data_IF_327131152247
#
_entry.id   IF_327131152247
#
_cell.length_a   1.000
_cell.length_b   1.000
_cell.length_c   1.000
_cell.angle_alpha   90.00
_cell.angle_beta   90.00
_cell.angle_gamma   90.00
#
_symmetry.space_group_name_H-M   'P 1'
#
loop_
_entity.id
_entity.type
_entity.pdbx_description
1 polymer ?
#
# COMPACT_ATOMS: atom_id res chain seq x y z
N UNK A 1 8.06 -0.06 19.80
CA UNK A 1 8.84 1.01 18.85
C UNK A 1 7.19 1.14 17.70
N UNK A 2 7.87 2.09 16.89
CA UNK A 2 6.59 2.14 15.66
C UNK A 2 7.02 1.14 14.25
N UNK A 3 8.53 0.91 14.47
CA UNK A 3 8.86 -0.33 13.13
C UNK A 3 8.32 -1.44 13.66
N UNK A 4 8.68 -1.90 14.86
CA UNK A 4 7.68 -3.32 14.71
C UNK A 4 6.36 -3.33 14.61
N UNK A 5 5.43 -2.60 14.79
CA UNK A 5 4.24 -2.17 14.36
C UNK A 5 4.17 -2.66 12.79
N UNK A 6 4.92 -1.45 12.38
CA UNK A 6 4.93 -1.79 10.63
C UNK A 6 4.51 -2.85 10.10
N UNK A 7 6.34 -3.39 10.63
CA UNK A 7 6.73 -4.74 10.53
C UNK A 7 5.66 -6.00 10.85
N UNK A 8 4.72 -5.44 11.93
CA UNK A 8 4.33 -6.91 11.80
C UNK A 8 3.03 -6.94 10.66
N UNK A 9 2.15 -5.70 10.48
CA UNK A 9 1.53 -5.60 9.67
C UNK A 9 1.60 -5.76 8.03
N UNK A 10 3.10 -5.22 7.94
CA UNK A 10 4.11 -6.36 6.58
C UNK A 10 4.08 -7.95 6.47
N UNK A 11 4.13 -8.22 7.57
CA UNK A 11 3.97 -10.09 7.88
C UNK A 11 3.16 -10.17 6.85
N UNK A 12 1.60 -9.52 7.76
CA UNK A 12 0.10 -10.33 7.58
C UNK A 12 0.11 -9.48 6.12
N UNK A 13 0.64 -8.83 5.02
CA UNK A 13 0.13 -8.70 4.25
C UNK A 13 1.27 -9.54 3.21
N UNK A 14 2.17 -9.72 4.05
CA UNK A 14 2.99 -10.70 2.85
C UNK A 14 2.33 -12.37 2.54
N UNK A 15 1.65 -12.11 3.90
CA UNK A 15 1.06 -13.76 4.22
C UNK A 15 -0.15 -13.85 3.39
N UNK A 16 -0.93 -12.84 3.38
CA UNK A 16 -2.20 -12.50 2.49
C UNK A 16 -3.51 -12.28 3.20
N UNK A 17 -3.09 -12.09 4.51
CA UNK A 17 -3.53 -12.47 5.75
C UNK A 17 -4.47 -10.99 6.19
N UNK A 18 -5.33 -10.38 4.69
CA UNK A 18 -5.59 -8.68 4.39
C UNK A 18 -6.78 -8.29 5.96
N UNK A 19 -7.25 -9.24 5.87
CA UNK A 19 -8.77 -8.49 7.03
C UNK A 19 -7.81 -8.30 8.45
N UNK A 20 -6.67 -9.29 8.86
CA UNK A 20 -6.15 -8.78 9.57
C UNK A 20 -5.05 -7.62 9.76
N UNK A 21 -4.57 -7.46 8.68
CA UNK A 21 -3.67 -6.38 8.21
C UNK A 21 -4.70 -5.11 8.87
N UNK A 22 -5.37 -4.94 7.49
CA UNK A 22 -6.21 -3.75 7.87
C UNK A 22 -6.84 -3.13 9.43
N UNK A 23 -7.14 -4.31 10.15
CA UNK A 23 -7.52 -4.09 11.33
C UNK A 23 -6.17 -3.46 11.97
N UNK A 24 -5.19 -3.68 11.51
CA UNK A 24 -4.11 -3.45 12.46
C UNK A 24 -3.57 -1.90 12.48
N UNK A 25 -3.44 -2.08 10.78
CA UNK A 25 -3.91 -0.39 10.12
C UNK A 25 -3.84 0.61 10.87
N UNK A 26 -5.75 0.47 11.03
CA UNK A 26 -6.65 1.04 11.25
C UNK A 26 -6.65 1.08 12.72
N UNK A 27 -5.50 0.32 13.46
CA UNK A 27 -5.41 1.41 15.09
C UNK A 27 -4.38 2.45 15.17
N UNK A 28 -4.22 2.37 14.00
CA UNK A 28 -2.83 3.79 13.91
C UNK A 28 -3.16 4.63 14.37
N UNK A 29 -2.46 5.57 14.87
CA UNK A 29 -2.61 7.62 14.99
C UNK A 29 -2.46 7.86 13.70
N UNK A 30 -2.89 9.27 14.03
CA UNK A 30 -2.19 9.98 12.89
C UNK A 30 -1.00 10.55 13.08
N UNK A 31 0.16 9.99 13.95
CA UNK A 31 1.22 9.93 13.57
C UNK A 31 2.17 9.48 12.61
N UNK A 32 1.21 8.29 11.95
CA UNK A 32 1.78 7.78 10.86
C UNK A 32 1.50 7.74 9.55
N UNK A 33 0.32 8.84 9.76
CA UNK A 33 0.14 9.45 8.37
C UNK A 33 1.24 10.01 7.35
N UNK A 34 2.35 10.15 8.06
CA UNK A 34 3.40 10.81 7.33
C UNK A 34 4.60 9.95 7.10
N UNK A 35 4.21 8.77 7.35
CA UNK A 35 5.20 7.89 6.93
C UNK A 35 5.06 6.88 5.74
N UNK A 36 5.95 7.08 5.06
CA UNK A 36 5.93 6.55 3.98
C UNK A 36 6.21 5.06 3.75
N UNK A 37 6.52 4.44 4.99
CA UNK A 37 6.56 3.16 5.29
C UNK A 37 4.93 2.72 5.56
N UNK A 38 4.23 3.51 6.23
CA UNK A 38 2.78 3.42 6.29
C UNK A 38 1.97 3.60 4.96
N UNK A 39 2.11 4.46 4.47
CA UNK A 39 1.27 4.97 3.10
C UNK A 39 1.20 4.09 2.33
N UNK A 40 3.05 3.02 2.47
CA UNK A 40 3.38 1.98 1.42
C UNK A 40 2.25 0.47 1.76
N UNK A 41 2.39 0.31 2.94
CA UNK A 41 1.61 -1.33 3.26
C UNK A 41 0.28 -0.36 3.18
N UNK A 42 -0.64 0.25 3.46
CA UNK A 42 -1.83 1.06 3.25
C UNK A 42 -2.35 0.69 1.66
N UNK A 43 -1.42 1.45 1.11
CA UNK A 43 -1.39 1.14 -0.50
C UNK A 43 -1.30 -0.21 -0.94
N UNK A 44 -0.93 -1.28 -0.48
CA UNK A 44 -1.13 -2.73 -0.67
C UNK A 44 -2.36 -3.34 -0.44
N UNK A 45 -2.37 -2.83 0.78
CA UNK A 45 -3.47 -3.68 1.45
C UNK A 45 -4.53 -2.99 0.62
N UNK A 46 -4.71 -1.95 0.14
CA UNK A 46 -6.03 -1.24 -0.87
C UNK A 46 -5.64 -1.73 -2.59
N UNK A 47 -4.53 -1.95 -3.19
CA UNK A 47 -4.17 -3.31 -4.35
C UNK A 47 -4.93 -4.12 -4.14
N UNK A 48 -4.76 -4.87 -3.15
CA UNK A 48 -5.24 -6.33 -2.87
C UNK A 48 -6.65 -7.12 -2.57
N UNK A 49 -7.11 -5.13 -2.30
CA UNK A 49 -8.56 -5.64 -2.49
C UNK A 49 -9.13 -4.97 -3.57
N UNK A 50 -8.88 -4.53 -4.53
CA UNK A 50 -8.83 -4.31 -5.91
C UNK A 50 -8.95 -2.98 -5.80
N UNK A 51 -8.72 -1.88 -5.04
CA UNK A 51 -8.58 -0.61 -4.99
C UNK A 51 -7.91 0.09 -5.84
N UNK A 52 -7.91 -0.15 -6.67
CA UNK A 52 -6.47 0.29 -7.53
C UNK A 52 -6.49 2.08 -7.65
N UNK A 53 -7.10 2.75 -7.65
CA UNK A 53 -6.77 4.10 -7.66
C UNK A 53 -6.40 4.47 -6.20
N UNK A 54 -7.56 4.16 -5.10
CA UNK A 54 -6.58 4.45 -3.94
C UNK A 54 -5.39 4.17 -3.91
N UNK A 55 -5.37 3.07 -3.98
CA UNK A 55 -4.20 2.48 -3.73
C UNK A 55 -3.25 3.83 -4.29
N UNK A 56 -2.98 4.00 -5.97
CA UNK A 56 -1.94 4.83 -6.14
C UNK A 56 -2.14 5.99 -5.51
N UNK A 57 -3.48 6.99 -5.40
CA UNK A 57 -3.58 8.29 -4.56
C UNK A 57 -2.35 8.06 -3.37
N UNK A 58 -2.56 6.83 -2.88
CA UNK A 58 -1.65 6.58 -1.06
C UNK A 58 -0.25 6.75 -1.86
N UNK A 59 0.22 5.59 -2.36
CA UNK A 59 1.68 5.97 -3.24
C UNK A 59 1.78 7.34 -3.37
N UNK A 60 1.63 7.93 -4.23
CA UNK A 60 1.77 9.20 -4.86
C UNK A 60 1.84 10.06 -3.73
N UNK A 61 0.74 10.21 -2.43
CA UNK A 61 1.04 10.64 -1.32
C UNK A 61 2.48 10.49 -0.44
N UNK A 62 2.64 9.40 -0.35
CA UNK A 62 3.89 8.60 -0.02
C UNK A 62 5.19 9.56 -0.46
N UNK A 63 5.52 9.24 -2.17
CA UNK A 63 6.24 10.14 -2.69
C UNK A 63 6.67 11.37 -2.32
N UNK A 64 5.86 12.37 -1.67
CA UNK A 64 5.71 13.28 -1.26
C UNK A 64 6.90 13.72 0.44
N UNK A 65 6.44 11.96 0.69
CA UNK A 65 7.39 11.98 2.23
C UNK A 65 8.57 11.79 1.80
N UNK A 66 8.96 10.32 1.07
CA UNK A 66 9.85 9.27 0.68
C UNK A 66 9.81 9.16 -0.49
N UNK A 67 11.01 9.36 -1.49
CA UNK A 67 11.01 8.74 -3.14
C UNK A 67 12.11 7.56 -2.52
N UNK A 68 11.00 6.45 -2.56
CA UNK A 68 11.74 5.23 -1.97
C UNK A 68 11.27 4.36 -3.11
N UNK A 69 12.76 3.31 -3.68
CA UNK A 69 12.41 2.55 -5.34
C UNK A 69 11.12 1.74 -5.33
N UNK A 70 11.12 1.14 -3.97
CA UNK A 70 9.64 -0.01 -3.56
C UNK A 70 8.34 0.71 -4.31
N UNK A 71 8.03 2.14 -4.12
CA UNK A 71 7.01 2.76 -3.88
C UNK A 71 6.52 3.01 -5.39
N UNK A 72 7.96 3.21 -6.13
CA UNK A 72 7.77 3.26 -7.55
C UNK A 72 7.57 2.08 -8.10
N UNK A 73 8.01 0.89 -7.84
CA UNK A 73 7.53 0.05 -8.20
C UNK A 73 6.55 -1.09 -8.49
N UNK A 74 5.99 -0.65 -6.91
CA UNK A 74 4.72 -0.81 -6.64
C UNK A 74 3.67 -0.11 -7.40
N UNK A 75 3.74 1.23 -7.88
CA UNK A 75 3.02 2.09 -8.45
C UNK A 75 3.38 1.40 -10.34
N UNK A 76 3.94 0.91 -10.52
CA UNK A 76 4.21 0.74 -11.79
C UNK A 76 3.46 -0.95 -12.16
N UNK A 77 3.79 -1.46 -10.80
CA UNK A 77 3.05 -2.69 -10.90
C UNK A 77 1.53 -2.24 -10.75
N UNK A 78 0.96 -1.56 -10.46
CA UNK A 78 -0.65 -1.55 -10.23
C UNK A 78 -0.63 -0.93 -11.42
N UNK A 79 0.01 0.48 -12.43
CA UNK A 79 -0.53 0.75 -13.30
C UNK A 79 -0.71 -0.17 -14.60
N UNK A 80 0.22 -0.83 -14.49
CA UNK A 80 0.80 -2.05 -15.48
C UNK A 80 -0.93 -3.17 -15.20
N UNK A 81 -0.73 -3.55 -14.31
CA UNK A 81 -2.03 -4.77 -14.37
C UNK A 81 -3.33 -3.83 -14.55
N UNK A 82 -3.75 -2.00 -14.54
CA UNK A 82 -4.87 -1.47 -14.86
C UNK A 82 -5.08 -1.66 -16.33
N UNK A 83 -3.51 -1.12 -17.26
CA UNK A 83 -3.79 -1.33 -18.26
C UNK A 83 -3.56 -2.61 -19.05
N UNK A 84 -3.30 -3.47 -18.91
CA UNK A 84 -3.62 -5.00 -19.19
C UNK A 84 -4.91 -5.32 -19.07
N UNK A 85 -5.35 -5.48 -17.82
CA UNK A 85 -6.99 -5.25 -17.89
C UNK A 85 -7.76 -4.81 -18.77
N UNK A 86 -7.81 -3.19 -18.63
CA UNK A 86 -8.14 -2.74 -19.90
C UNK A 86 -8.39 -2.82 -21.25
N UNK A 87 -6.92 -3.18 -21.84
CA UNK A 87 -6.77 -3.52 -22.82
C UNK A 87 -6.96 -5.01 -22.92
N UNK A 88 -6.84 -5.88 -22.75
CA UNK A 88 -7.17 -7.06 -22.18
C UNK A 88 -8.46 -7.70 -22.42
N UNK A 89 -9.59 -6.84 -22.52
CA UNK A 89 -10.81 -6.72 -22.72
C UNK A 89 -11.52 -6.59 -24.09
N UNK A 90 -10.73 -6.29 -24.76
CA UNK A 90 -11.18 -6.12 -26.20
C UNK A 90 -10.52 -7.23 -27.28
#
# INVERSE_FOLDING_TARGET
>A
MSDDVLKNISDLVDKRKINEAQLEIAKLGSEYHKSSEYLYLRSKIFYLNKLYYLAIDTLLTALEFEKKDKIYMLLAEIYKFICNKELGNK
#
